data_IF_533895775451
#
_entry.id   IF_533895775451
#
_cell.length_a   1.000
_cell.length_b   1.000
_cell.length_c   1.000
_cell.angle_alpha   90.00
_cell.angle_beta   90.00
_cell.angle_gamma   90.00
#
_symmetry.space_group_name_H-M   'P 1'
#
loop_
_entity.id
_entity.type
_entity.pdbx_description
1 polymer ?
#
# COMPACT_ATOMS: atom_id res chain seq x y z
N UNK A 1 8.49 -10.73 18.54
CA UNK A 1 8.82 -10.09 16.76
C UNK A 1 9.44 -9.15 16.78
N UNK A 2 10.24 -9.84 15.46
CA UNK A 2 11.15 -9.13 14.99
C UNK A 2 10.53 -7.49 15.17
N UNK A 3 9.72 -7.44 14.89
CA UNK A 3 9.06 -5.67 15.10
C UNK A 3 9.25 -4.87 16.27
N UNK A 4 9.81 -5.70 17.29
CA UNK A 4 9.56 -4.97 18.66
C UNK A 4 11.32 -4.66 19.28
N UNK A 5 12.04 -5.26 18.08
CA UNK A 5 13.71 -5.14 18.44
C UNK A 5 14.39 -4.09 17.79
N UNK A 6 15.47 -3.01 17.99
CA UNK A 6 16.23 -2.28 17.53
C UNK A 6 16.19 -2.53 15.88
N UNK A 7 16.43 -1.71 14.92
CA UNK A 7 16.42 -1.76 13.52
C UNK A 7 18.16 -2.48 13.25
N UNK A 8 19.01 -1.66 14.04
CA UNK A 8 20.31 -2.35 14.20
C UNK A 8 20.54 -3.63 14.66
N UNK A 9 20.11 -4.05 15.67
CA UNK A 9 20.25 -5.03 16.48
C UNK A 9 19.67 -5.79 15.47
N UNK A 10 18.42 -5.78 14.72
CA UNK A 10 17.53 -7.12 13.79
C UNK A 10 18.27 -7.25 12.78
N UNK A 11 19.16 -6.39 11.88
CA UNK A 11 19.99 -6.22 11.11
C UNK A 11 21.55 -7.21 11.05
N UNK A 12 22.31 -6.68 12.25
CA UNK A 12 23.15 -7.69 13.00
C UNK A 12 22.55 -9.50 13.45
N UNK A 13 21.40 -9.41 14.19
CA UNK A 13 20.71 -10.77 13.97
C UNK A 13 20.67 -11.73 12.69
N UNK A 14 19.95 -11.15 11.60
CA UNK A 14 19.93 -11.71 10.20
C UNK A 14 20.91 -11.71 9.71
N UNK A 15 21.94 -11.01 9.58
CA UNK A 15 23.59 -11.23 8.92
C UNK A 15 24.18 -12.49 9.55
N UNK A 16 23.80 -12.92 10.70
CA UNK A 16 24.55 -13.58 11.61
C UNK A 16 23.88 -14.74 11.30
N UNK A 17 22.95 -15.32 11.36
CA UNK A 17 22.16 -16.25 11.49
C UNK A 17 21.24 -16.75 10.05
N UNK A 18 21.04 -15.76 8.89
CA UNK A 18 20.09 -15.87 7.93
C UNK A 18 21.34 -15.48 6.63
N UNK A 19 21.63 -16.77 5.83
CA UNK A 19 22.39 -17.06 4.71
C UNK A 19 21.69 -15.89 3.27
N UNK A 20 20.36 -16.35 3.27
CA UNK A 20 19.49 -15.90 2.33
C UNK A 20 17.93 -15.10 2.79
N UNK A 21 17.80 -13.94 2.67
CA UNK A 21 16.14 -13.55 2.62
C UNK A 21 15.53 -13.99 1.69
N UNK A 22 14.53 -14.35 1.89
CA UNK A 22 12.70 -14.74 0.62
C UNK A 22 11.77 -13.83 1.33
N UNK A 23 11.67 -12.91 0.57
CA UNK A 23 9.97 -12.23 0.63
C UNK A 23 8.84 -12.87 -0.34
N UNK A 24 8.31 -13.71 0.51
CA UNK A 24 7.52 -15.03 0.03
C UNK A 24 5.48 -14.23 0.11
N UNK A 25 5.29 -13.25 0.60
CA UNK A 25 4.35 -12.37 1.06
C UNK A 25 4.58 -10.97 0.21
N UNK A 26 3.50 -10.29 -0.20
CA UNK A 26 3.62 -8.76 -0.50
C UNK A 26 3.19 -8.10 1.51
N UNK A 27 5.09 -7.77 1.52
CA UNK A 27 5.02 -7.22 2.63
C UNK A 27 4.62 -5.67 2.72
N UNK A 28 3.72 -5.20 3.48
CA UNK A 28 2.85 -3.88 3.85
C UNK A 28 4.79 -3.40 4.27
N UNK A 29 4.31 -1.92 3.09
CA UNK A 29 5.16 -1.06 3.42
C UNK A 29 6.21 -0.94 4.89
N UNK A 30 5.61 -0.50 5.65
CA UNK A 30 5.54 -0.81 6.87
C UNK A 30 6.50 -1.79 7.91
N UNK A 31 6.37 -3.16 7.08
CA UNK A 31 7.21 -4.26 7.62
C UNK A 31 8.41 -4.88 6.98
N UNK A 32 8.96 -4.08 5.82
CA UNK A 32 10.14 -4.13 5.79
C UNK A 32 11.24 -3.27 6.21
N UNK A 33 12.11 -3.72 7.24
CA UNK A 33 13.42 -2.63 7.56
C UNK A 33 14.10 -2.52 6.90
N UNK A 34 14.42 -1.19 6.03
CA UNK A 34 15.13 -0.88 5.40
C UNK A 34 16.75 -1.61 5.39
N UNK A 35 16.44 -2.97 5.00
CA UNK A 35 18.02 -3.38 5.15
C UNK A 35 18.81 -2.68 4.10
N UNK A 36 20.30 -2.44 4.55
CA UNK A 36 21.48 -1.89 3.60
C UNK A 36 21.32 -2.78 2.52
N UNK A 37 21.41 -3.28 1.26
CA UNK A 37 21.94 -3.81 0.30
C UNK A 37 22.73 -4.78 0.49
N UNK A 38 23.63 -4.70 1.64
CA UNK A 38 25.26 -5.16 1.51
C UNK A 38 25.30 -5.97 2.43
N UNK A 39 24.31 -6.20 3.43
CA UNK A 39 24.49 -7.14 4.40
C UNK A 39 24.00 -8.75 4.05
N UNK A 40 22.71 -8.94 3.27
CA UNK A 40 22.43 -10.48 3.20
C UNK A 40 21.47 -10.49 1.85
N UNK A 41 21.93 -11.26 1.03
CA UNK A 41 21.28 -11.50 -0.34
C UNK A 41 19.73 -11.69 0.25
N UNK A 42 18.80 -10.81 -0.74
CA UNK A 42 17.48 -10.95 -0.41
C UNK A 42 16.71 -11.23 -1.86
N UNK A 43 15.79 -12.16 -2.22
CA UNK A 43 15.16 -12.41 -3.13
C UNK A 43 13.54 -12.14 -2.78
N UNK A 44 13.21 -11.05 -3.52
CA UNK A 44 11.58 -10.78 -3.45
C UNK A 44 11.76 -9.18 -3.87
N UNK A 45 10.89 -8.36 -3.45
CA UNK A 45 10.78 -7.08 -3.56
C UNK A 45 11.75 -6.00 -2.96
N UNK A 46 13.09 -5.65 -3.42
CA UNK A 46 13.97 -5.33 -2.84
C UNK A 46 13.87 -3.87 -1.99
N UNK A 47 12.86 -2.71 -2.72
CA UNK A 47 12.63 -2.16 -2.17
C UNK A 47 11.20 -1.62 -1.81
N UNK A 48 11.23 -1.35 -0.32
CA UNK A 48 9.73 -0.82 -0.09
C UNK A 48 9.12 0.19 -0.84
N UNK A 49 9.70 0.93 -1.91
CA UNK A 49 8.84 1.42 -2.80
C UNK A 49 8.33 0.68 -3.62
N UNK A 50 8.58 -0.41 -4.11
CA UNK A 50 8.49 -1.41 -4.87
C UNK A 50 6.46 -1.34 -4.16
N UNK A 51 6.72 -1.31 -2.89
CA UNK A 51 5.00 -1.63 -2.50
C UNK A 51 4.20 -0.67 -2.26
N UNK A 52 5.25 0.48 -3.21
CA UNK A 52 4.28 2.19 -2.86
C UNK A 52 2.83 1.92 -3.33
N UNK A 53 2.01 2.89 -3.18
CA UNK A 53 0.77 3.71 -3.88
C UNK A 53 1.44 3.80 -5.42
N UNK A 54 2.42 4.36 -5.32
CA UNK A 54 2.96 5.66 -6.63
C UNK A 54 3.94 4.18 -7.61
N UNK A 55 4.17 3.29 -6.96
CA UNK A 55 4.62 2.28 -8.15
C UNK A 55 3.40 1.35 -8.49
N UNK A 56 2.48 1.31 -7.53
CA UNK A 56 1.25 0.46 -8.03
C UNK A 56 0.32 1.69 -9.31
N UNK A 57 -0.04 3.14 -9.33
CA UNK A 57 -0.10 4.05 -10.30
C UNK A 57 0.65 3.73 -11.13
N UNK A 58 1.98 3.72 -11.31
CA UNK A 58 3.20 3.85 -12.59
C UNK A 58 3.03 2.46 -13.03
N UNK A 59 2.55 1.47 -12.43
CA UNK A 59 2.15 0.50 -13.27
C UNK A 59 1.09 0.15 -13.62
N UNK A 60 -0.08 0.62 -13.30
CA UNK A 60 -1.38 0.64 -14.31
C UNK A 60 -1.12 2.18 -15.30
N UNK A 61 -0.78 2.92 -15.19
CA UNK A 61 -0.02 4.07 -16.12
C UNK A 61 0.61 3.10 -17.39
N UNK A 62 1.32 2.32 -17.37
CA UNK A 62 2.08 1.73 -17.98
C UNK A 62 1.72 0.64 -19.05
N UNK A 63 0.74 -0.22 -17.79
CA UNK A 63 0.16 -1.29 -18.65
C UNK A 63 -1.31 -0.75 -19.43
N UNK A 64 -1.64 0.38 -18.80
CA UNK A 64 -3.05 1.28 -19.45
C UNK A 64 -4.27 0.34 -18.64
N UNK A 65 -4.07 -0.94 -17.95
CA UNK A 65 -4.71 -1.81 -17.33
C UNK A 65 -4.44 -1.75 -15.77
N UNK A 66 -6.22 -1.17 -14.85
CA UNK A 66 -5.80 -0.65 -13.29
C UNK A 66 -7.60 -0.67 -13.07
N UNK A 67 -8.30 -0.69 -12.02
CA UNK A 67 -9.16 -0.05 -11.52
C UNK A 67 -8.99 1.54 -11.74
N UNK A 68 -10.63 2.44 -11.94
CA UNK A 68 -10.16 3.79 -11.32
C UNK A 68 -9.61 3.68 -10.49
N UNK A 69 -8.72 4.74 -10.08
CA UNK A 69 -7.47 5.44 -9.00
C UNK A 69 -7.94 6.73 -8.96
N UNK A 70 -7.95 6.82 -7.27
CA UNK A 70 -7.84 8.64 -7.30
C UNK A 70 -7.09 8.59 -6.39
N UNK A 71 -6.20 9.14 -6.16
CA UNK A 71 -4.97 9.97 -5.30
C UNK A 71 -5.68 11.10 -4.71
N UNK A 72 -6.17 11.47 -3.32
CA UNK A 72 -5.81 12.39 -2.97
C UNK A 72 -5.09 13.15 -1.85
N UNK A 73 -4.36 14.06 -1.82
CA UNK A 73 -3.24 14.85 -1.47
C UNK A 73 -3.99 14.84 0.45
N UNK A 74 -3.25 14.99 1.33
CA UNK A 74 -3.78 15.58 2.62
C UNK A 74 -4.40 16.59 2.32
N UNK A 75 -5.14 17.05 3.73
CA UNK A 75 -6.10 18.39 3.43
C UNK A 75 -6.97 18.32 2.57
N UNK A 76 -7.34 17.35 1.57
CA UNK A 76 -8.17 17.66 0.26
C UNK A 76 -9.49 16.97 0.58
N UNK A 77 -10.73 17.55 0.58
CA UNK A 77 -12.04 17.33 0.43
C UNK A 77 -13.11 17.50 -0.59
N UNK A 78 -13.58 16.43 -0.81
CA UNK A 78 -14.22 15.89 -2.10
C UNK A 78 -15.56 16.51 -1.73
N UNK A 79 -16.24 17.66 -2.32
CA UNK A 79 -17.60 17.65 -2.42
C UNK A 79 -18.72 16.46 -2.79
N UNK A 80 -18.19 15.44 -4.23
CA UNK A 80 -18.88 14.72 -4.36
C UNK A 80 -17.71 13.68 -5.10
N UNK A 81 -18.21 11.84 -5.08
CA UNK A 81 -17.18 11.32 -5.46
C UNK A 81 -17.24 11.16 -7.24
N UNK A 82 -15.86 11.09 -7.73
CA UNK A 82 -16.23 11.00 -9.12
C UNK A 82 -16.80 9.82 -9.90
N UNK A 83 -17.66 10.21 -10.88
CA UNK A 83 -18.55 9.37 -11.28
C UNK A 83 -17.66 7.89 -11.95
N UNK A 84 -16.36 7.86 -12.17
CA UNK A 84 -16.10 6.68 -12.41
C UNK A 84 -15.93 5.44 -11.15
N UNK A 85 -15.70 5.94 -9.83
CA UNK A 85 -15.34 5.48 -8.51
C UNK A 85 -17.03 4.86 -8.08
N UNK A 86 -18.14 6.07 -8.12
CA UNK A 86 -19.66 5.96 -8.20
C UNK A 86 -20.03 4.74 -8.18
N UNK A 87 -19.78 4.28 -9.80
CA UNK A 87 -20.23 3.12 -10.36
C UNK A 87 -20.25 1.64 -9.66
N UNK A 88 -19.37 1.79 -8.74
CA UNK A 88 -18.67 0.31 -7.88
C UNK A 88 -19.51 0.07 -6.44
N UNK A 89 -19.81 -0.78 -6.17
CA UNK A 89 -20.70 -1.05 -4.93
C UNK A 89 -19.75 -0.59 -3.45
N UNK A 90 -18.57 -0.99 -3.98
CA UNK A 90 -17.59 -0.99 -2.89
C UNK A 90 -16.60 -0.26 -3.53
N UNK A 91 -15.55 0.45 -2.58
CA UNK A 91 -14.05 1.05 -2.94
C UNK A 91 -13.17 0.47 -1.68
N UNK A 92 -11.82 0.36 -2.36
CA UNK A 92 -10.72 -0.02 -1.92
C UNK A 92 -10.18 0.99 -1.03
N UNK A 93 -9.57 1.74 0.13
CA UNK A 93 -9.07 2.92 0.37
C UNK A 93 -8.00 2.46 1.09
N UNK A 94 -6.63 3.29 0.49
CA UNK A 94 -5.28 2.97 1.59
C UNK A 94 -4.90 4.20 1.45
N UNK A 95 -4.71 4.20 3.24
CA UNK A 95 -4.11 5.56 3.45
C UNK A 95 -2.16 5.50 3.53
N UNK A 96 -1.81 6.32 3.10
CA UNK A 96 -0.76 6.41 3.58
C UNK A 96 -0.06 5.23 3.35
N UNK A 97 0.67 4.36 4.05
CA UNK A 97 1.41 2.90 4.16
C UNK A 97 0.77 1.93 4.48
N UNK A 98 -0.56 2.42 5.48
CA UNK A 98 -1.25 1.26 5.91
C UNK A 98 -1.85 0.71 5.06
N UNK A 99 -2.66 -0.78 5.60
CA UNK A 99 -3.17 -1.74 4.92
C UNK A 99 -4.43 -1.55 3.99
N UNK A 100 -4.90 -1.60 3.14
CA UNK A 100 -6.11 -1.45 2.69
C UNK A 100 -7.35 -1.97 2.88
N UNK A 101 -8.20 -0.81 3.33
CA UNK A 101 -9.50 -1.18 3.91
C UNK A 101 -10.50 -1.10 2.50
N UNK A 102 -11.37 -1.64 2.68
CA UNK A 102 -12.75 -2.43 1.91
C UNK A 102 -13.77 -0.90 2.17
N UNK A 103 -14.29 -0.54 1.67
CA UNK A 103 -15.47 0.17 2.51
C UNK A 103 -16.53 0.35 1.57
N UNK A 104 -17.75 0.51 1.74
CA UNK A 104 -19.22 1.01 0.88
C UNK A 104 -19.10 2.05 -0.09
N UNK A 105 -19.38 2.27 -0.98
CA UNK A 105 -19.39 3.40 -1.81
C UNK A 105 -20.30 5.14 -1.24
N UNK A 106 -21.73 4.11 -0.78
CA UNK A 106 -22.55 5.21 0.75
C UNK A 106 -22.02 6.18 1.42
N UNK A 107 -20.81 5.29 2.35
CA UNK A 107 -19.73 6.32 3.05
C UNK A 107 -18.45 6.15 2.89
N UNK A 108 -18.18 6.19 1.59
CA UNK A 108 -17.03 6.41 1.34
C UNK A 108 -16.20 7.79 1.38
N UNK A 109 -17.59 8.95 0.82
CA UNK A 109 -16.84 10.38 0.69
C UNK A 109 -16.75 10.87 1.88
N UNK A 110 -17.36 10.39 3.28
CA UNK A 110 -17.39 11.65 4.22
C UNK A 110 -15.71 10.58 4.98
N UNK A 111 -16.07 9.13 4.97
CA UNK A 111 -14.80 8.43 5.20
C UNK A 111 -13.41 9.59 4.46
N UNK A 112 -13.66 9.19 3.35
CA UNK A 112 -12.25 9.87 2.69
C UNK A 112 -11.62 11.28 2.94
N UNK A 113 -12.59 11.97 3.46
CA UNK A 113 -12.95 13.73 3.47
C UNK A 113 -12.41 13.64 5.30
N UNK A 114 -12.49 12.63 5.83
CA UNK A 114 -12.12 12.47 7.09
C UNK A 114 -10.76 12.27 7.07
N UNK A 115 -10.51 10.99 6.38
CA UNK A 115 -9.02 10.13 6.35
C UNK A 115 -8.06 11.13 5.58
N UNK A 116 -8.15 11.94 4.90
CA UNK A 116 -7.46 13.08 4.35
C UNK A 116 -6.91 14.04 5.13
N UNK A 117 -7.89 14.32 6.16
CA UNK A 117 -6.97 15.22 7.34
C UNK A 117 -5.93 15.25 7.86
N UNK A 118 -5.41 13.67 7.77
CA UNK A 118 -4.70 12.81 8.84
C UNK A 118 -3.57 12.39 7.92
N UNK A 119 -3.49 11.27 6.54
CA UNK A 119 -2.88 11.15 5.31
C UNK A 119 -2.94 11.45 3.96
N UNK A 120 -2.32 10.87 3.30
CA UNK A 120 -2.47 11.00 1.89
C UNK A 120 -3.81 9.64 1.90
N UNK A 121 -4.49 9.63 0.82
CA UNK A 121 -5.56 8.73 0.60
C UNK A 121 -5.54 8.17 -1.09
N UNK A 122 -5.62 7.11 -1.09
CA UNK A 122 -5.87 6.63 -2.48
C UNK A 122 -7.02 5.67 -2.57
N UNK A 123 -7.72 5.85 -3.16
CA UNK A 123 -9.15 5.14 -3.44
C UNK A 123 -9.60 4.74 -4.64
N UNK A 124 -9.88 3.34 -4.93
CA UNK A 124 -9.65 2.46 -5.67
C UNK A 124 -11.49 1.62 -5.90
N UNK A 125 -11.81 1.65 -7.29
CA UNK A 125 -12.90 0.35 -6.97
C UNK A 125 -12.81 -1.03 -7.03
N UNK A 126 -13.27 -1.26 -5.96
CA UNK A 126 -13.65 -2.39 -5.68
C UNK A 126 -14.77 -3.14 -5.90
N UNK A 127 -14.57 -4.54 -6.98
CA UNK A 127 -15.20 -5.73 -6.44
C UNK A 127 -15.47 -6.69 -6.45
N UNK A 128 -16.18 -7.55 -5.58
CA UNK A 128 -16.36 -8.87 -4.79
C UNK A 128 -16.24 -9.55 -5.76
N UNK A 129 -14.68 -10.36 -5.91
CA UNK A 129 -14.41 -11.26 -6.97
C UNK A 129 -13.41 -11.12 -7.78
N UNK A 130 -12.85 -9.28 -7.44
CA UNK A 130 -11.20 -9.19 -7.54
C UNK A 130 -10.08 -9.64 -6.92
N UNK A 131 -10.31 -10.91 -5.96
CA UNK A 131 -9.19 -11.65 -5.56
C UNK A 131 -7.81 -12.04 -6.56
N UNK A 132 -7.01 -11.02 -6.87
CA UNK A 132 -5.48 -11.28 -7.13
C UNK A 132 -5.29 -12.51 -7.27
N UNK A 133 -5.47 -13.08 -8.81
CA UNK A 133 -4.41 -13.48 -9.23
C UNK A 133 -2.59 -13.04 -9.37
#
# INVERSE_FOLDING_TARGET
SLQTLDPEITIKLLAKNYSLLLSLAPLSCETLLPLPPSTVPHLGPPLTEANSVWMKLLIYHLTGSGPPTLLLPQGARLRALPRALARYPCLQLCLGNHDPVVIQTSHALNHLNESCLHATACVQGWLPGNIQT
#
